data_IF_051813574929
#
_entry.id   IF_051813574929
#
_cell.length_a   1.000
_cell.length_b   1.000
_cell.length_c   1.000
_cell.angle_alpha   90.00
_cell.angle_beta   90.00
_cell.angle_gamma   90.00
#
_symmetry.space_group_name_H-M   'P 1'
#
loop_
_entity.id
_entity.type
_entity.pdbx_description
1 polymer ?
#
# COMPACT_ATOMS: atom_id res chain seq x y z
N UNK A 1 -2.92 3.14 3.93
CA UNK A 1 -3.45 3.37 2.42
C UNK A 1 -4.63 2.70 2.17
N UNK A 2 -3.97 1.62 1.90
CA UNK A 2 -5.01 0.74 1.10
C UNK A 2 -5.73 -0.12 2.33
N UNK A 3 -6.93 0.28 2.82
CA UNK A 3 -7.89 -0.49 3.45
C UNK A 3 -8.15 0.69 4.48
N UNK A 4 -7.41 1.60 4.65
CA UNK A 4 -7.43 2.17 5.55
C UNK A 4 -8.17 3.82 5.15
N UNK A 5 -7.59 4.18 4.02
CA UNK A 5 -7.82 5.88 3.49
C UNK A 5 -8.90 5.18 2.15
N UNK A 6 -8.50 4.18 1.36
CA UNK A 6 -9.41 4.14 -0.01
C UNK A 6 -9.71 2.30 0.01
N UNK A 7 -11.10 1.70 -0.41
CA UNK A 7 -11.35 0.49 -0.64
C UNK A 7 -10.29 -0.07 -2.22
N UNK A 8 -8.86 -0.33 -1.98
CA UNK A 8 -8.26 -1.01 -3.24
C UNK A 8 -7.91 -2.20 -3.19
N UNK A 9 -8.60 -3.05 -2.19
CA UNK A 9 -8.34 -4.20 -1.88
C UNK A 9 -9.22 -5.08 -3.04
N UNK A 10 -10.19 -5.00 -3.70
CA UNK A 10 -10.79 -5.48 -4.53
C UNK A 10 -9.94 -5.58 -6.08
N UNK A 11 -9.35 -4.18 -6.37
CA UNK A 11 -8.74 -4.17 -7.36
C UNK A 11 -6.99 -4.35 -7.10
N UNK A 12 -6.36 -4.87 -6.20
CA UNK A 12 -5.44 -5.12 -6.22
C UNK A 12 -5.91 -6.85 -6.32
N UNK A 13 -6.39 -7.88 -5.98
CA UNK A 13 -7.08 -9.19 -6.35
C UNK A 13 -7.14 -9.35 -7.75
N UNK A 14 -8.21 -8.15 -8.45
CA UNK A 14 -8.37 -8.42 -10.00
C UNK A 14 -6.68 -8.29 -10.23
N UNK A 15 -6.29 -7.67 -10.28
CA UNK A 15 -5.14 -7.00 -10.80
C UNK A 15 -3.82 -8.72 -10.74
N UNK A 16 -4.25 -9.30 -9.43
CA UNK A 16 -3.32 -10.52 -9.32
C UNK A 16 -3.98 -11.61 -10.48
N UNK A 17 -5.34 -11.56 -9.88
CA UNK A 17 -5.55 -12.77 -11.30
C UNK A 17 -5.32 -12.20 -12.33
N UNK A 18 -5.45 -11.21 -12.93
CA UNK A 18 -5.26 -11.01 -14.30
C UNK A 18 -3.68 -11.06 -14.76
N UNK A 19 -3.04 -10.73 -14.18
CA UNK A 19 -1.18 -10.70 -13.79
C UNK A 19 -1.08 -12.42 -14.31
N UNK A 20 -1.54 -13.23 -13.03
CA UNK A 20 -1.11 -14.47 -13.40
C UNK A 20 -1.76 -15.43 -14.43
N UNK A 21 -3.37 -15.26 -14.65
CA UNK A 21 -3.54 -15.61 -15.98
C UNK A 21 -2.96 -15.38 -16.87
N UNK A 22 -2.66 -14.25 -17.24
CA UNK A 22 -1.26 -13.90 -18.64
C UNK A 22 -0.21 -14.54 -18.52
N UNK A 23 0.25 -14.88 -17.33
CA UNK A 23 1.97 -15.52 -17.16
C UNK A 23 1.55 -16.70 -17.19
N UNK A 24 0.41 -17.51 -17.31
CA UNK A 24 0.19 -18.83 -16.88
C UNK A 24 0.61 -19.60 -15.99
N UNK A 25 0.31 -18.96 -14.71
CA UNK A 25 1.23 -19.88 -13.73
C UNK A 25 -0.63 -20.40 -12.73
N UNK A 26 -0.41 -21.68 -13.18
CA UNK A 26 -1.03 -22.70 -12.44
C UNK A 26 -1.35 -22.31 -10.86
N UNK A 27 -2.51 -22.68 -10.18
CA UNK A 27 -3.19 -22.62 -9.03
C UNK A 27 -2.59 -21.44 -8.22
N UNK A 28 -2.52 -20.52 -8.61
CA UNK A 28 -2.16 -19.07 -7.94
C UNK A 28 -3.49 -18.57 -7.25
N UNK A 29 -5.11 -19.22 -7.62
CA UNK A 29 -6.07 -18.68 -6.93
C UNK A 29 -5.90 -19.37 -5.35
N UNK A 30 -5.62 -20.35 -5.30
CA UNK A 30 -5.50 -20.69 -3.93
C UNK A 30 -4.41 -20.00 -2.77
N UNK A 31 -3.16 -19.46 -3.30
CA UNK A 31 -2.15 -18.94 -2.78
C UNK A 31 -2.81 -17.36 -2.64
N UNK A 32 -3.24 -17.04 -3.36
CA UNK A 32 -3.41 -15.62 -3.32
C UNK A 32 -4.57 -15.77 -2.24
N UNK A 33 -5.54 -16.36 -2.38
CA UNK A 33 -6.84 -16.66 -1.07
C UNK A 33 -5.98 -16.57 0.52
N UNK A 34 -4.99 -17.78 0.62
CA UNK A 34 -4.12 -17.78 1.65
C UNK A 34 -3.33 -16.71 2.07
N UNK A 35 -2.99 -16.04 1.10
CA UNK A 35 -2.22 -14.84 1.42
C UNK A 35 -2.93 -13.62 1.85
N UNK A 36 -4.25 -13.19 1.18
CA UNK A 36 -5.13 -12.74 1.78
C UNK A 36 -5.61 -12.68 3.41
N UNK A 37 -5.81 -13.94 3.46
CA UNK A 37 -6.02 -13.87 4.97
C UNK A 37 -5.20 -13.87 6.19
N UNK A 38 -3.52 -14.68 5.83
CA UNK A 38 -2.26 -13.91 6.20
C UNK A 38 -1.75 -12.47 6.68
N UNK A 39 -2.13 -11.64 5.79
CA UNK A 39 -1.42 -10.77 5.09
C UNK A 39 0.09 -11.04 5.26
N UNK A 40 1.23 -10.11 5.07
CA UNK A 40 2.21 -9.56 4.98
C UNK A 40 2.82 -9.20 3.61
N UNK A 41 4.19 -8.97 3.68
CA UNK A 41 4.40 -8.26 2.21
C UNK A 41 4.01 -8.70 0.74
N UNK A 42 4.44 -7.77 -0.29
CA UNK A 42 4.06 -8.98 -1.27
C UNK A 42 5.32 -9.57 -2.21
N UNK A 43 6.55 -9.20 -1.58
CA UNK A 43 7.50 -9.78 -1.97
C UNK A 43 7.39 -11.34 -1.38
N UNK A 44 6.99 -11.65 0.22
CA UNK A 44 7.00 -12.81 0.23
C UNK A 44 6.09 -13.36 0.22
N UNK A 45 5.11 -13.19 -0.55
CA UNK A 45 3.91 -13.49 -1.22
C UNK A 45 4.27 -14.19 -2.79
N UNK A 46 5.34 -13.31 -3.16
CA UNK A 46 5.88 -13.37 -4.38
C UNK A 46 6.67 -14.99 -4.18
N UNK A 47 8.03 -14.69 -2.82
CA UNK A 47 8.43 -15.75 -3.09
C UNK A 47 7.79 -17.43 -2.71
N UNK A 48 6.40 -17.55 -2.12
CA UNK A 48 5.85 -18.22 -2.02
C UNK A 48 5.46 -19.28 -3.28
N UNK A 49 5.04 -18.13 -4.40
CA UNK A 49 4.79 -18.48 -5.67
C UNK A 49 5.66 -19.43 -6.06
N UNK A 50 7.08 -18.60 -6.23
CA UNK A 50 8.57 -18.87 -6.99
C UNK A 50 9.14 -19.51 -6.23
N UNK A 51 9.19 -19.51 -4.85
CA UNK A 51 10.44 -20.28 -4.47
C UNK A 51 11.99 -19.65 -4.22
N UNK A 52 13.04 -19.54 -4.64
CA UNK A 52 14.14 -19.60 -5.20
C UNK A 52 14.52 -19.41 -6.27
N UNK A 53 13.62 -19.72 -7.03
CA UNK A 53 13.59 -19.19 -8.94
C UNK A 53 14.16 -18.16 -9.47
N UNK A 54 13.96 -17.07 -8.62
CA UNK A 54 14.12 -15.41 -8.88
C UNK A 54 14.63 -14.96 -7.49
N UNK A 55 15.78 -14.23 -8.08
CA UNK A 55 16.57 -13.06 -7.04
C UNK A 55 15.43 -12.32 -7.23
N UNK A 56 15.93 -11.82 -5.15
CA UNK A 56 15.09 -10.35 -4.80
C UNK A 56 14.54 -9.46 -5.66
N UNK A 57 15.92 -9.02 -6.78
CA UNK A 57 15.63 -8.05 -7.75
C UNK A 57 14.61 -8.39 -8.98
N UNK A 58 14.69 -9.76 -9.07
CA UNK A 58 13.81 -10.35 -10.30
C UNK A 58 12.09 -10.05 -9.78
N UNK A 59 12.58 -10.65 -8.62
CA UNK A 59 10.88 -10.69 -7.85
C UNK A 59 10.32 -8.89 -7.61
N UNK A 60 11.23 -8.17 -7.76
CA UNK A 60 10.70 -6.72 -7.83
C UNK A 60 10.16 -6.18 -8.91
N UNK A 61 10.81 -6.82 -9.94
CA UNK A 61 10.38 -6.68 -11.46
C UNK A 61 8.83 -7.05 -11.64
N UNK A 62 8.71 -8.28 -11.44
CA UNK A 62 7.51 -9.01 -11.37
C UNK A 62 6.58 -8.61 -10.80
N UNK A 63 6.80 -7.71 -9.56
CA UNK A 63 6.00 -7.01 -8.71
C UNK A 63 5.64 -6.15 -9.55
N UNK A 64 6.38 -5.12 -10.22
CA UNK A 64 5.84 -3.52 -10.68
C UNK A 64 5.09 -4.06 -12.08
N UNK A 65 5.40 -5.07 -12.54
CA UNK A 65 4.52 -5.50 -13.77
C UNK A 65 3.04 -5.60 -13.37
N UNK A 66 2.86 -6.61 -12.25
CA UNK A 66 1.66 -6.31 -11.82
C UNK A 66 1.08 -5.11 -10.95
N UNK A 67 1.80 -4.04 -10.44
CA UNK A 67 1.34 -2.84 -10.13
C UNK A 67 0.35 -2.02 -11.41
N UNK A 68 2.01 -2.26 -12.63
CA UNK A 68 0.80 -1.76 -13.64
C UNK A 68 -0.27 -2.53 -14.26
N UNK A 69 -0.71 -3.15 -13.94
CA UNK A 69 -1.56 -3.81 -13.92
C UNK A 69 -2.63 -3.33 -13.01
N UNK A 70 -2.28 -3.17 -12.09
CA UNK A 70 -3.24 -2.35 -10.86
C UNK A 70 -3.87 -1.30 -11.02
N UNK A 71 -2.69 -0.33 -11.21
CA UNK A 71 -2.61 0.93 -12.05
C UNK A 71 -3.87 1.04 -12.88
N UNK A 72 -3.69 0.10 -14.22
CA UNK A 72 -4.70 -0.14 -15.67
C UNK A 72 -6.12 -0.12 -15.15
N UNK A 73 -6.33 -0.83 -14.28
CA UNK A 73 -7.50 -1.42 -13.86
C UNK A 73 -8.26 -0.66 -12.48
N UNK A 74 -7.38 0.03 -11.89
CA UNK A 74 -8.05 1.02 -10.71
C UNK A 74 -8.51 2.75 -11.39
N UNK A 75 -7.61 2.98 -12.22
CA UNK A 75 -7.73 4.29 -12.67
C UNK A 75 -8.88 5.00 -12.58
N UNK A 76 -9.69 6.01 -11.86
CA UNK A 76 -10.63 6.36 -11.77
C UNK A 76 -12.10 5.84 -11.16
N UNK A 77 -11.56 4.49 -10.28
CA UNK A 77 -12.50 3.75 -10.03
C UNK A 77 -12.21 3.41 -7.82
N UNK A 78 -11.08 4.00 -7.63
CA UNK A 78 -10.68 3.99 -6.50
C UNK A 78 -11.78 5.15 -5.30
N UNK A 79 -12.49 4.89 -5.00
CA UNK A 79 -12.87 5.56 -4.10
C UNK A 79 -12.15 6.03 -2.59
N UNK A 80 -12.68 6.73 -1.76
CA UNK A 80 -12.08 7.35 -0.15
C UNK A 80 -13.36 6.44 0.73
N UNK A 81 -12.38 5.66 1.87
CA UNK A 81 -13.65 5.06 2.70
C UNK A 81 -14.64 5.71 2.87
N UNK A 82 -15.63 6.08 3.60
CA UNK A 82 -16.19 6.47 3.98
C UNK A 82 -16.03 7.66 5.34
N UNK A 83 -16.41 8.62 5.26
CA UNK A 83 -15.84 9.32 6.10
C UNK A 83 -14.33 10.10 6.44
N UNK A 84 -13.74 9.72 5.78
CA UNK A 84 -12.07 10.09 5.19
C UNK A 84 -12.08 11.18 4.98
N UNK A 85 -12.91 11.49 3.59
CA UNK A 85 -12.70 12.97 3.36
C UNK A 85 -12.91 14.58 4.44
N UNK A 86 -13.82 13.66 5.06
CA UNK A 86 -14.70 14.63 6.07
C UNK A 86 -13.58 14.52 7.62
N UNK A 87 -13.14 13.85 7.36
CA UNK A 87 -12.02 13.45 8.80
C UNK A 87 -10.55 14.00 8.32
N UNK A 88 -10.32 14.26 7.63
CA UNK A 88 -9.05 14.48 6.80
C UNK A 88 -9.13 16.18 6.66
N UNK A 89 -10.27 16.73 6.81
CA UNK A 89 -10.09 18.11 6.47
C UNK A 89 -10.41 18.79 7.80
N UNK A 90 -11.29 17.94 8.53
CA UNK A 90 -11.07 17.95 10.56
C UNK A 90 -10.48 18.23 10.89
N UNK A 91 -9.00 17.42 10.89
CA UNK A 91 -7.51 17.05 10.62
C UNK A 91 -6.78 18.52 10.82
N UNK A 92 -6.66 18.65 9.37
CA UNK A 92 -5.89 19.79 8.52
C UNK A 92 -6.62 20.92 9.47
N UNK A 93 -8.08 21.45 9.20
CA UNK A 93 -8.81 22.64 10.11
C UNK A 93 -7.64 22.84 11.55
N UNK A 94 -7.34 21.74 12.59
CA UNK A 94 -6.96 21.62 13.70
C UNK A 94 -5.38 22.47 13.52
N UNK A 95 -4.80 21.72 12.47
CA UNK A 95 -3.12 22.45 12.31
C UNK A 95 -2.53 21.08 12.91
N UNK A 96 -2.96 19.87 12.63
CA UNK A 96 -2.56 18.49 12.84
C UNK A 96 -1.92 18.00 11.91
N UNK A 97 -0.67 17.68 11.84
CA UNK A 97 0.45 17.59 11.05
C UNK A 97 -0.11 15.85 10.46
N UNK A 98 -0.20 15.77 9.55
CA UNK A 98 -0.58 13.95 9.11
C UNK A 98 0.46 13.68 7.89
N UNK A 99 0.50 12.18 8.12
CA UNK A 99 1.59 11.49 7.59
C UNK A 99 0.90 10.10 7.07
N UNK A 100 1.27 10.11 5.72
CA UNK A 100 1.06 8.37 5.48
C UNK A 100 2.49 7.55 4.84
N UNK A 101 2.12 6.54 5.91
CA UNK A 101 3.10 5.32 5.74
C UNK A 101 2.48 4.06 4.91
N UNK A 102 2.98 3.63 3.96
CA UNK A 102 1.86 2.63 3.24
C UNK A 102 3.05 1.47 2.39
N UNK A 103 3.06 0.29 2.52
CA UNK A 103 3.97 -0.78 1.63
C UNK A 103 3.55 -0.64 0.45
N UNK A 104 2.65 0.26 -0.40
CA UNK A 104 2.86 0.58 -2.22
C UNK A 104 3.69 0.96 -2.06
N UNK A 105 3.76 1.17 -3.19
CA UNK A 105 5.06 1.57 -4.15
C UNK A 105 4.69 3.02 -4.11
N UNK A 106 5.49 4.26 -4.38
CA UNK A 106 5.06 5.21 -4.30
C UNK A 106 4.00 5.79 -6.00
N UNK A 107 4.65 5.02 -6.88
CA UNK A 107 3.55 5.41 -8.21
C UNK A 107 1.93 5.27 -7.75
N UNK A 108 1.59 4.28 -6.90
CA UNK A 108 0.49 3.70 -6.83
C UNK A 108 -0.13 4.78 -5.75
N UNK A 109 1.01 4.91 -4.62
CA UNK A 109 0.04 6.10 -3.81
C UNK A 109 0.08 7.69 -4.50
N UNK A 110 0.71 8.00 -5.42
CA UNK A 110 0.88 9.49 -5.92
C UNK A 110 -0.21 9.39 -6.56
N UNK A 111 -0.55 8.13 -7.98
CA UNK A 111 -1.62 7.73 -8.33
C UNK A 111 -2.93 8.34 -7.68
N UNK A 112 -3.65 7.82 -6.62
CA UNK A 112 -4.42 7.47 -5.76
C UNK A 112 -4.65 8.81 -5.09
N UNK A 113 -3.79 9.51 -4.77
CA UNK A 113 -3.89 10.77 -3.61
C UNK A 113 -4.00 12.05 -4.65
N UNK A 114 -4.16 11.45 -5.97
CA UNK A 114 -4.44 12.82 -7.01
C UNK A 114 -5.22 12.74 -7.74
N UNK A 115 -5.62 11.16 -7.47
CA UNK A 115 -7.01 11.49 -8.21
C UNK A 115 -7.88 12.00 -7.41
N UNK A 116 -7.86 11.49 -6.04
CA UNK A 116 -9.04 11.95 -4.61
C UNK A 116 -8.36 13.49 -4.55
N UNK A 117 -7.39 14.18 -5.27
CA UNK A 117 -7.01 15.53 -5.10
C UNK A 117 -6.81 15.71 -3.18
N UNK A 118 -5.92 14.68 -2.40
CA UNK A 118 -5.68 15.09 -1.43
C UNK A 118 -4.07 14.96 -1.15
N UNK A 119 -3.34 14.67 -2.03
CA UNK A 119 -1.69 14.84 -1.92
C UNK A 119 -1.13 15.55 -1.16
N UNK A 120 -1.62 16.57 -1.29
CA UNK A 120 -0.89 18.08 -0.77
C UNK A 120 -1.67 17.89 1.22
N UNK A 121 -2.57 17.13 1.40
CA UNK A 121 -3.16 17.29 2.47
C UNK A 121 -1.85 16.63 3.43
N UNK A 122 -1.21 15.49 2.75
CA UNK A 122 0.32 15.06 3.78
C UNK A 122 1.30 15.72 3.92
N UNK A 123 1.91 16.01 4.73
CA UNK A 123 3.03 16.38 5.14
C UNK A 123 4.30 15.99 5.46
N UNK A 124 3.94 14.49 5.40
CA UNK A 124 4.76 13.74 5.44
C UNK A 124 4.29 12.02 4.50
N UNK A 125 5.12 11.40 3.34
CA UNK A 125 4.68 10.58 2.47
C UNK A 125 5.84 9.38 2.15
N UNK A 126 5.47 8.42 2.70
CA UNK A 126 6.53 7.37 3.17
C UNK A 126 6.14 6.16 2.41
N UNK A 127 6.88 5.29 1.54
CA UNK A 127 6.36 4.19 0.43
C UNK A 127 7.27 3.05 0.85
N UNK A 128 6.98 1.47 0.15
CA UNK A 128 7.50 0.92 0.94
C UNK A 128 8.33 0.50 -0.08
N UNK A 129 8.40 1.23 -1.28
CA UNK A 129 9.71 0.95 -2.38
C UNK A 129 10.64 2.16 -1.70
N UNK A 130 10.42 2.74 -0.62
CA UNK A 130 11.79 4.12 -0.42
C UNK A 130 12.61 3.37 0.80
N UNK A 131 11.95 2.79 1.61
CA UNK A 131 12.09 2.14 3.09
C UNK A 131 13.12 0.51 2.72
N UNK A 132 14.05 0.47 3.92
CA UNK A 132 14.60 -1.43 3.36
C UNK A 132 14.07 -1.90 4.39
N UNK A 133 12.99 -1.76 5.25
CA UNK A 133 11.36 -2.85 5.89
C UNK A 133 10.69 -1.73 5.81
N UNK A 134 9.51 -2.63 4.71
CA UNK A 134 8.36 -2.24 5.40
C UNK A 134 7.49 -2.52 6.11
N UNK A 135 6.16 -2.27 6.88
CA UNK A 135 5.45 -3.41 7.97
C UNK A 135 5.63 -4.55 7.97
N UNK A 136 5.32 -4.98 8.59
CA UNK A 136 5.03 -4.71 10.46
C UNK A 136 6.83 -3.73 10.96
N UNK A 137 7.63 -3.72 10.38
CA UNK A 137 8.83 -2.89 10.85
C UNK A 137 8.41 -1.59 10.87
N UNK A 138 8.67 -0.87 11.84
CA UNK A 138 8.17 0.31 12.67
C UNK A 138 9.09 1.57 11.52
N UNK A 139 9.89 0.94 10.85
CA UNK A 139 11.10 2.37 10.02
C UNK A 139 9.99 3.34 9.40
N UNK A 140 8.86 3.07 9.05
CA UNK A 140 7.77 4.52 8.28
C UNK A 140 7.32 4.79 9.47
N UNK A 141 7.25 4.46 10.09
CA UNK A 141 6.41 5.50 11.59
C UNK A 141 7.24 6.02 12.22
N UNK A 142 8.45 5.76 12.13
CA UNK A 142 9.77 6.24 13.17
C UNK A 142 10.19 7.00 12.26
N UNK A 143 10.73 7.19 11.08
CA UNK A 143 10.31 8.36 9.73
C UNK A 143 9.73 9.35 9.52
N UNK A 144 8.28 9.10 9.73
CA UNK A 144 7.33 10.12 9.93
C UNK A 144 7.48 10.91 11.50
N UNK A 145 8.02 10.34 12.28
CA UNK A 145 8.09 10.95 13.38
C UNK A 145 9.13 11.82 13.52
N UNK A 146 10.31 11.17 12.97
CA UNK A 146 11.34 12.35 13.09
C UNK A 146 11.13 13.41 12.34
N UNK A 147 10.52 13.32 10.94
CA UNK A 147 10.12 14.33 9.66
C UNK A 147 9.10 15.42 10.59
N UNK A 148 8.34 14.87 11.64
CA UNK A 148 7.89 16.22 12.29
C UNK A 148 8.32 16.63 13.30
N UNK A 149 9.46 15.93 14.07
CA UNK A 149 10.39 16.64 15.12
C UNK A 149 9.21 16.59 16.27
N UNK A 150 8.34 15.27 16.06
CA UNK A 150 7.43 14.83 17.53
C UNK A 150 7.59 13.98 18.47
N UNK A 151 7.09 13.52 19.79
CA UNK A 151 7.31 12.38 20.48
C UNK A 151 6.27 11.40 19.41
N UNK A 152 6.46 10.07 19.97
CA UNK A 152 5.77 8.97 19.19
C UNK A 152 4.71 8.83 20.33
N UNK A 153 4.70 9.86 21.55
CA UNK A 153 3.60 9.69 22.55
C UNK A 153 2.16 10.35 22.08
N UNK A 154 2.64 11.27 21.17
CA UNK A 154 1.97 12.76 20.45
C UNK A 154 1.48 12.10 19.37
N UNK A 155 1.39 10.68 18.52
CA UNK A 155 0.80 9.89 17.70
C UNK A 155 -0.04 9.70 17.67
N UNK A 156 -0.85 9.50 16.22
CA UNK A 156 -2.06 8.45 16.30
C UNK A 156 -1.93 7.71 15.00
N UNK A 157 -2.04 6.05 15.44
CA UNK A 157 -2.19 5.73 13.71
C UNK A 157 -2.99 4.76 13.58
N UNK A 158 -3.64 5.17 12.68
CA UNK A 158 -5.09 4.15 11.94
C UNK A 158 -4.33 3.14 10.57
N UNK A 159 -4.64 1.91 10.94
CA UNK A 159 -4.31 0.58 10.48
C UNK A 159 -5.80 -0.09 10.25
N UNK A 160 -5.40 -0.90 9.36
CA UNK A 160 -6.82 -2.25 8.99
C UNK A 160 -6.35 -3.26 9.53
N UNK A 161 -4.54 -3.31 9.06
CA UNK A 161 -3.97 -4.72 9.43
C UNK A 161 -3.61 -4.98 10.54
N UNK A 162 -4.31 -6.07 11.46
CA UNK A 162 -3.78 -6.54 12.69
C UNK A 162 -1.94 -7.11 13.22
N UNK A 163 -1.43 -7.03 11.59
CA UNK A 163 0.00 -7.09 12.37
C UNK A 163 0.74 -5.83 12.56
#
# INVERSE_FOLDING_TARGET
MDGTIVDSIPYHYEAWKKFFNEKKIPNFSKKLDSFKDKGGSTLDFMRSIYGNLYSKKELKKIIEEKEIVFRRISKGKIKPISGFIEFLNFIKSKNIHVGLASNAIRKNVSMILNELEIYDHFDSIICGDEVINGKPNPEMFNESIDRFKISKNDCLIFEDSIE
#
